data_IF_627113082547
#
_entry.id   IF_627113082547
#
_cell.length_a   1.000
_cell.length_b   1.000
_cell.length_c   1.000
_cell.angle_alpha   90.00
_cell.angle_beta   90.00
_cell.angle_gamma   90.00
#
_symmetry.space_group_name_H-M   'P 1'
#
loop_
_entity.id
_entity.type
_entity.pdbx_description
1 polymer ?
#
# COMPACT_ATOMS: atom_id res chain seq x y z
N UNK A 1 31.48 -14.66 18.89
CA UNK A 1 31.21 -15.96 19.48
C UNK A 1 30.32 -16.37 20.36
N UNK A 2 29.73 -17.29 20.29
CA UNK A 2 27.89 -17.78 20.98
C UNK A 2 28.28 -18.29 22.21
N UNK A 3 29.86 -18.75 22.65
CA UNK A 3 30.10 -19.05 24.15
C UNK A 3 30.10 -18.48 24.88
N UNK A 4 30.42 -16.87 24.68
CA UNK A 4 30.34 -15.51 25.53
C UNK A 4 29.17 -15.33 26.00
N UNK A 5 27.76 -15.57 24.82
CA UNK A 5 26.79 -15.47 25.23
C UNK A 5 26.00 -15.77 26.32
N UNK A 6 26.51 -17.17 26.41
CA UNK A 6 25.65 -17.96 27.37
C UNK A 6 26.74 -17.42 28.76
N UNK A 7 27.69 -17.79 28.87
CA UNK A 7 28.74 -16.92 29.80
C UNK A 7 27.52 -15.69 30.37
N UNK A 8 27.61 -14.62 29.29
CA UNK A 8 26.87 -13.26 29.91
C UNK A 8 25.37 -13.44 30.63
N UNK A 9 24.37 -14.29 29.84
CA UNK A 9 23.20 -15.09 30.54
C UNK A 9 23.06 -15.25 31.71
N UNK A 10 24.36 -16.26 32.04
CA UNK A 10 24.46 -17.20 33.57
C UNK A 10 24.51 -16.23 34.58
N UNK A 11 25.28 -14.64 34.31
CA UNK A 11 25.94 -13.84 35.08
C UNK A 11 24.42 -12.94 35.49
N UNK A 12 23.32 -13.04 34.99
CA UNK A 12 22.31 -12.25 35.61
C UNK A 12 21.69 -12.69 36.65
N UNK A 13 21.18 -12.29 37.70
CA UNK A 13 20.41 -12.11 38.77
C UNK A 13 19.16 -13.16 38.63
N UNK A 14 18.26 -13.04 37.39
CA UNK A 14 17.48 -13.06 37.48
C UNK A 14 16.82 -14.86 37.51
N UNK A 15 16.30 -15.30 38.33
CA UNK A 15 15.45 -16.82 38.17
C UNK A 15 15.49 -17.29 36.98
N UNK A 16 15.04 -16.93 36.10
CA UNK A 16 14.87 -17.55 34.65
C UNK A 16 15.16 -16.71 33.77
N UNK A 17 16.42 -17.02 33.10
CA UNK A 17 17.09 -16.66 32.14
C UNK A 17 16.77 -17.47 30.30
N UNK A 18 15.59 -16.45 29.61
CA UNK A 18 15.74 -17.30 28.15
C UNK A 18 16.21 -16.16 27.60
N UNK A 19 16.95 -17.21 26.28
CA UNK A 19 17.88 -16.51 25.32
C UNK A 19 17.19 -17.22 24.13
N UNK A 20 16.65 -16.08 23.08
CA UNK A 20 15.87 -16.97 21.99
C UNK A 20 17.04 -16.07 20.42
N UNK A 21 17.70 -16.68 19.75
CA UNK A 21 18.79 -16.26 19.04
C UNK A 21 18.57 -16.92 17.67
N UNK A 22 18.24 -16.38 16.99
CA UNK A 22 18.08 -15.75 15.07
C UNK A 22 19.28 -16.01 14.33
N UNK A 23 19.62 -16.95 13.92
CA UNK A 23 21.80 -17.12 13.59
C UNK A 23 21.77 -18.27 13.15
N UNK A 24 22.63 -18.50 11.76
CA UNK A 24 22.90 -19.75 11.07
C UNK A 24 24.12 -20.39 11.85
N UNK A 25 23.63 -21.62 12.12
CA UNK A 25 24.62 -22.36 12.76
C UNK A 25 24.90 -22.20 14.46
N UNK A 26 23.58 -21.70 15.18
CA UNK A 26 23.40 -21.40 16.61
C UNK A 26 23.23 -22.48 17.43
N UNK A 27 22.84 -23.72 17.21
CA UNK A 27 22.65 -24.52 17.77
C UNK A 27 24.23 -25.32 18.22
N UNK A 28 25.13 -24.95 17.86
CA UNK A 28 25.86 -25.60 18.81
C UNK A 28 26.63 -24.92 20.21
N UNK A 29 25.23 -23.61 21.03
CA UNK A 29 24.79 -23.54 21.97
C UNK A 29 24.31 -24.28 23.16
N UNK A 30 23.21 -25.11 22.56
CA UNK A 30 22.39 -25.78 23.22
C UNK A 30 22.80 -27.16 23.21
N UNK A 31 24.06 -28.20 22.64
CA UNK A 31 24.21 -28.85 22.86
C UNK A 31 25.51 -29.40 24.20
N UNK A 32 25.72 -28.19 24.91
CA UNK A 32 26.99 -28.41 25.83
C UNK A 32 26.22 -29.51 27.39
N UNK A 33 25.25 -30.04 27.16
CA UNK A 33 24.75 -31.36 27.85
C UNK A 33 23.96 -32.11 27.19
N UNK A 34 24.32 -33.28 27.07
CA UNK A 34 23.59 -34.46 26.19
C UNK A 34 22.21 -34.24 27.01
N UNK A 35 21.22 -33.64 26.08
CA UNK A 35 19.94 -33.59 26.43
C UNK A 35 19.38 -34.40 25.10
N UNK A 36 18.62 -35.43 25.65
CA UNK A 36 17.59 -36.24 24.43
C UNK A 36 16.07 -35.65 24.73
N UNK A 37 15.78 -36.08 23.28
CA UNK A 37 13.90 -35.66 23.37
C UNK A 37 13.14 -36.05 24.27
N UNK A 38 12.78 -35.28 25.05
CA UNK A 38 11.32 -35.87 25.95
C UNK A 38 10.31 -35.49 25.21
N UNK A 39 9.70 -36.41 25.68
CA UNK A 39 7.77 -36.62 25.47
C UNK A 39 7.10 -35.24 26.30
N UNK A 40 6.28 -34.90 25.65
CA UNK A 40 5.12 -34.05 26.01
C UNK A 40 4.83 -34.73 27.71
N UNK A 41 5.01 -33.61 28.83
CA UNK A 41 3.76 -34.07 29.90
C UNK A 41 3.11 -33.47 29.85
N UNK A 42 2.10 -34.57 30.76
CA UNK A 42 0.23 -34.16 30.96
C UNK A 42 0.66 -33.22 32.45
N UNK A 43 -0.07 -32.10 32.76
CA UNK A 43 -0.53 -31.60 34.22
C UNK A 43 -0.37 -32.57 35.35
N UNK A 44 0.24 -31.63 36.27
CA UNK A 44 -0.44 -31.74 37.86
C UNK A 44 0.20 -30.61 38.32
N UNK A 45 -0.78 -29.68 38.97
CA UNK A 45 -0.51 -28.28 39.70
C UNK A 45 -0.68 -28.53 40.96
N UNK A 46 0.15 -28.69 42.14
CA UNK A 46 0.84 -28.56 43.26
C UNK A 46 2.60 -29.02 43.53
N UNK A 47 2.76 -27.70 43.52
CA UNK A 47 3.83 -27.54 44.12
C UNK A 47 4.44 -26.33 43.88
N UNK A 48 4.75 -24.90 44.24
CA UNK A 48 5.15 -23.52 44.01
C UNK A 48 6.86 -23.25 44.53
N UNK A 49 7.51 -24.84 43.86
CA UNK A 49 9.50 -24.35 43.80
C UNK A 49 9.49 -23.52 42.42
N UNK A 50 10.46 -22.43 43.66
CA UNK A 50 11.02 -21.34 42.47
C UNK A 50 11.35 -22.26 41.05
N UNK A 51 10.98 -21.72 39.80
CA UNK A 51 11.56 -22.33 38.95
C UNK A 51 12.57 -21.34 38.50
N UNK A 52 14.05 -22.16 38.70
CA UNK A 52 15.32 -21.45 38.59
C UNK A 52 16.10 -22.24 37.09
N UNK A 53 16.45 -21.05 36.34
CA UNK A 53 16.99 -21.86 34.93
C UNK A 53 17.49 -20.84 33.76
N UNK A 54 18.26 -21.17 32.98
CA UNK A 54 18.63 -20.88 31.52
C UNK A 54 18.04 -21.61 30.47
N UNK A 55 17.12 -20.99 29.50
CA UNK A 55 16.68 -21.41 28.67
C UNK A 55 17.34 -21.09 27.35
N UNK A 56 17.48 -21.65 26.33
CA UNK A 56 17.92 -20.78 24.90
C UNK A 56 17.30 -21.97 23.86
N UNK A 57 16.89 -21.37 23.19
CA UNK A 57 15.62 -21.07 21.96
C UNK A 57 17.01 -21.24 20.75
N UNK A 58 16.85 -21.55 19.46
CA UNK A 58 17.86 -21.55 18.46
C UNK A 58 17.17 -21.66 17.51
N UNK A 59 17.01 -20.89 16.41
CA UNK A 59 16.55 -21.01 15.16
C UNK A 59 16.66 -22.20 13.77
N UNK A 60 18.10 -22.53 14.35
CA UNK A 60 18.47 -23.53 13.24
C UNK A 60 19.58 -24.48 14.58
N UNK A 61 19.53 -25.47 13.62
CA UNK A 61 20.26 -26.96 14.33
C UNK A 61 22.14 -26.22 14.01
N UNK A 62 22.95 -26.97 14.62
CA UNK A 62 24.07 -26.85 14.25
C UNK A 62 25.01 -26.71 12.83
N UNK A 63 24.32 -27.57 12.39
CA UNK A 63 24.46 -28.09 10.79
C UNK A 63 23.74 -27.59 9.95
N UNK A 64 22.36 -27.12 10.38
CA UNK A 64 21.63 -26.36 9.22
C UNK A 64 20.91 -24.93 9.44
N UNK A 65 21.32 -24.20 7.93
CA UNK A 65 21.22 -22.56 7.37
C UNK A 65 19.79 -22.51 8.48
N UNK A 66 19.66 -20.64 9.07
CA UNK A 66 18.37 -20.51 9.01
C UNK A 66 17.93 -19.62 8.04
N UNK A 67 16.60 -20.01 7.90
CA UNK A 67 16.16 -19.26 6.47
C UNK A 67 14.92 -17.87 6.72
N UNK A 68 14.94 -17.20 5.85
CA UNK A 68 14.54 -16.03 5.59
C UNK A 68 13.51 -16.37 4.38
N UNK A 69 12.28 -15.26 4.36
CA UNK A 69 11.31 -14.85 3.44
C UNK A 69 11.51 -13.34 2.59
N UNK A 70 11.93 -13.70 1.75
CA UNK A 70 11.62 -12.42 0.52
C UNK A 70 10.03 -11.56 1.16
N UNK A 71 9.10 -12.99 0.56
CA UNK A 71 7.32 -12.95 1.22
C UNK A 71 7.28 -11.90 2.56
N UNK A 72 7.87 -12.89 3.54
CA UNK A 72 7.31 -12.37 5.28
C UNK A 72 8.50 -10.86 5.47
N UNK A 73 9.59 -10.63 4.46
CA UNK A 73 10.09 -9.52 5.11
C UNK A 73 11.24 -9.97 6.19
N UNK A 74 11.37 -11.33 6.52
CA UNK A 74 12.18 -11.68 7.73
C UNK A 74 12.45 -13.18 7.52
N UNK A 75 12.91 -13.43 8.78
CA UNK A 75 13.07 -15.09 9.35
C UNK A 75 12.25 -15.94 9.27
N UNK A 76 12.07 -17.08 9.14
CA UNK A 76 10.36 -17.59 9.22
C UNK A 76 10.63 -18.51 10.48
N UNK A 77 11.71 -18.38 11.51
CA UNK A 77 11.76 -18.45 13.06
C UNK A 77 11.33 -17.23 13.48
N UNK A 78 10.92 -16.05 13.66
CA UNK A 78 11.35 -15.16 14.32
C UNK A 78 9.84 -14.36 13.94
N UNK A 79 9.57 -14.89 12.67
CA UNK A 79 7.62 -14.90 12.36
C UNK A 79 7.46 -15.56 12.94
N UNK A 80 7.12 -16.53 13.05
CA UNK A 80 6.14 -17.63 13.73
C UNK A 80 6.45 -17.14 15.13
N UNK A 81 7.57 -17.20 15.43
CA UNK A 81 7.74 -17.08 17.11
C UNK A 81 6.79 -15.76 17.53
N UNK A 82 7.34 -14.83 17.05
CA UNK A 82 6.22 -13.32 17.35
C UNK A 82 4.87 -14.09 16.97
N UNK A 83 4.11 -14.64 16.12
CA UNK A 83 2.94 -14.88 15.60
C UNK A 83 2.25 -15.93 16.84
N UNK A 84 2.94 -16.97 17.07
CA UNK A 84 2.93 -17.83 18.68
C UNK A 84 2.79 -16.68 19.55
N UNK A 85 3.82 -15.89 20.37
CA UNK A 85 3.90 -15.13 21.09
C UNK A 85 2.84 -14.18 21.40
N UNK A 86 1.92 -13.91 20.02
CA UNK A 86 0.57 -12.82 20.15
C UNK A 86 -0.24 -13.52 20.19
N UNK A 87 -0.43 -15.31 20.29
CA UNK A 87 -1.84 -15.99 20.98
C UNK A 87 -2.01 -17.25 19.60
N UNK A 88 -1.21 -17.13 18.44
CA UNK A 88 -1.69 -18.25 17.41
C UNK A 88 -1.35 -19.85 18.49
N UNK A 89 -0.57 -19.63 18.92
CA UNK A 89 0.15 -20.54 20.06
C UNK A 89 -0.66 -21.17 21.26
N UNK A 90 -1.71 -20.03 21.27
CA UNK A 90 -2.53 -20.97 23.02
C UNK A 90 -3.68 -22.05 22.53
N UNK A 91 -3.27 -22.87 22.41
CA UNK A 91 -3.55 -24.36 21.72
C UNK A 91 -4.42 -24.95 22.78
N UNK A 92 -4.24 -24.52 24.64
CA UNK A 92 -5.18 -24.63 25.25
C UNK A 92 -5.93 -23.95 25.39
N UNK A 93 -5.82 -22.40 24.71
CA UNK A 93 -7.45 -21.91 25.19
C UNK A 93 -7.91 -20.99 25.78
N UNK A 94 -6.47 -20.86 27.08
CA UNK A 94 -6.90 -20.11 28.19
C UNK A 94 -6.58 -18.95 28.30
N UNK A 95 -6.16 -18.67 27.23
CA UNK A 95 -5.79 -17.26 26.50
C UNK A 95 -4.47 -16.83 27.44
N UNK A 96 -3.32 -17.56 27.89
CA UNK A 96 -1.97 -17.56 27.46
C UNK A 96 -1.04 -18.13 26.76
N UNK A 97 0.10 -17.89 27.25
CA UNK A 97 0.53 -18.89 26.02
C UNK A 97 1.85 -18.93 26.64
N UNK A 98 1.93 -20.12 26.66
CA UNK A 98 3.68 -20.87 27.30
C UNK A 98 4.71 -21.23 26.87
N UNK A 99 6.04 -20.98 27.09
CA UNK A 99 6.88 -21.71 26.58
C UNK A 99 6.93 -22.89 25.96
N UNK A 100 5.90 -23.79 26.42
CA UNK A 100 6.20 -25.07 25.89
C UNK A 100 4.99 -24.92 24.65
N UNK A 101 4.11 -24.06 24.68
CA UNK A 101 2.98 -23.63 23.45
C UNK A 101 3.45 -23.38 22.43
N UNK A 102 4.08 -22.27 22.79
CA UNK A 102 4.95 -21.33 21.12
C UNK A 102 6.46 -22.01 20.98
N UNK A 103 7.12 -22.59 21.71
CA UNK A 103 8.19 -23.29 20.95
C UNK A 103 7.55 -25.02 20.40
N UNK A 104 6.48 -25.46 20.58
CA UNK A 104 5.64 -26.46 19.55
C UNK A 104 5.18 -25.88 18.50
N UNK A 105 4.71 -24.95 18.84
CA UNK A 105 4.11 -24.13 17.73
C UNK A 105 5.28 -23.50 16.39
N UNK A 106 6.20 -22.72 16.90
CA UNK A 106 7.03 -21.97 16.32
C UNK A 106 7.76 -23.51 15.37
N UNK A 107 8.35 -24.58 16.03
CA UNK A 107 9.11 -25.48 15.84
C UNK A 107 8.06 -26.47 14.78
N UNK A 108 6.75 -26.20 15.01
CA UNK A 108 5.77 -27.58 13.76
C UNK A 108 5.39 -26.36 12.52
N UNK A 109 5.62 -25.45 12.85
CA UNK A 109 5.18 -24.23 11.74
C UNK A 109 6.61 -23.54 10.47
N UNK A 110 7.81 -24.05 11.31
CA UNK A 110 8.93 -23.78 10.63
C UNK A 110 9.54 -25.12 9.83
N UNK A 111 9.36 -26.54 10.61
CA UNK A 111 9.68 -27.11 9.92
C UNK A 111 8.47 -27.16 8.77
N UNK A 112 7.30 -26.70 8.73
CA UNK A 112 6.25 -27.27 7.59
C UNK A 112 6.70 -26.33 6.70
N UNK A 113 6.74 -25.17 6.73
CA UNK A 113 7.40 -24.21 5.45
C UNK A 113 8.75 -24.55 5.03
N UNK A 114 9.85 -25.12 5.86
CA UNK A 114 10.53 -25.24 5.42
C UNK A 114 10.79 -26.47 4.63
N UNK A 115 10.52 -27.26 5.33
CA UNK A 115 10.56 -28.85 4.35
C UNK A 115 10.11 -28.48 2.63
N UNK A 116 9.42 -27.76 2.43
CA UNK A 116 9.05 -27.34 0.62
C UNK A 116 10.35 -26.56 -0.13
N UNK A 117 11.20 -25.91 0.92
CA UNK A 117 11.91 -24.91 0.30
C UNK A 117 13.64 -25.77 -0.49
N UNK A 118 13.96 -25.10 -1.63
CA UNK A 118 15.03 -25.65 -1.79
C UNK A 118 16.35 -26.21 -1.00
N UNK A 119 16.13 -24.99 0.18
CA UNK A 119 17.14 -25.21 1.26
C UNK A 119 16.95 -25.99 1.82
N UNK A 120 15.98 -27.21 1.92
CA UNK A 120 15.74 -28.05 3.20
C UNK A 120 15.09 -27.78 4.44
N UNK A 121 14.55 -28.55 4.96
CA UNK A 121 13.84 -28.59 6.26
C UNK A 121 15.12 -27.71 7.01
N UNK A 122 14.15 -26.69 8.36
CA UNK A 122 15.15 -26.37 8.98
C UNK A 122 14.75 -26.54 10.44
N UNK A 123 15.46 -27.20 11.29
CA UNK A 123 15.10 -27.41 12.53
C UNK A 123 14.96 -26.74 14.23
N UNK A 124 14.58 -25.72 14.49
CA UNK A 124 14.46 -24.93 15.81
C UNK A 124 14.88 -25.91 16.96
N UNK A 125 16.40 -25.63 17.90
CA UNK A 125 16.52 -26.25 18.73
C UNK A 125 16.29 -25.49 20.13
N UNK A 126 16.14 -26.37 20.95
CA UNK A 126 16.10 -25.78 22.67
C UNK A 126 17.06 -26.71 23.40
N UNK A 127 17.68 -26.21 24.27
CA UNK A 127 18.14 -26.62 25.59
C UNK A 127 17.77 -25.74 26.66
N UNK A 128 17.59 -26.61 28.12
CA UNK A 128 17.29 -26.63 28.94
C UNK A 128 17.70 -27.11 30.59
N UNK A 129 17.79 -25.88 31.08
CA UNK A 129 18.31 -26.23 32.36
C UNK A 129 17.42 -25.64 33.21
N UNK A 130 16.21 -25.81 33.77
CA UNK A 130 15.44 -25.52 34.93
C UNK A 130 15.43 -26.83 35.75
N UNK A 131 15.44 -26.01 36.93
CA UNK A 131 14.83 -26.84 38.17
C UNK A 131 13.77 -26.25 38.98
N UNK A 132 12.50 -26.79 39.16
CA UNK A 132 11.24 -26.62 39.61
C UNK A 132 9.57 -26.94 38.73
N UNK A 133 9.09 -27.02 39.08
CA UNK A 133 7.58 -27.91 38.58
C UNK A 133 6.70 -26.40 38.46
N UNK A 134 6.32 -26.34 36.76
CA UNK A 134 5.42 -25.81 36.27
C UNK A 134 5.96 -24.81 35.07
N UNK A 135 4.91 -24.61 33.81
CA UNK A 135 5.37 -23.93 32.43
C UNK A 135 5.71 -22.46 32.51
N UNK A 136 6.37 -21.86 32.06
CA UNK A 136 6.36 -20.48 31.68
C UNK A 136 5.29 -19.87 31.23
N UNK A 137 4.83 -18.95 31.78
CA UNK A 137 3.76 -18.17 30.89
C UNK A 137 4.69 -16.98 30.56
N UNK A 138 4.66 -16.86 28.87
CA UNK A 138 5.44 -15.98 28.15
C UNK A 138 4.05 -14.32 27.77
N UNK A 139 3.08 -14.72 27.40
CA UNK A 139 2.15 -13.91 27.53
C UNK A 139 0.78 -13.95 27.99
N UNK A 140 0.39 -12.88 28.58
CA UNK A 140 -1.05 -13.36 28.82
C UNK A 140 -2.18 -12.43 27.80
N UNK A 141 -3.01 -12.66 27.41
CA UNK A 141 -3.67 -12.04 26.38
C UNK A 141 -5.12 -11.28 26.70
N UNK A 142 -5.37 -12.19 28.13
CA UNK A 142 -6.74 -11.63 29.13
C UNK A 142 -6.24 -9.79 29.46
N UNK A 143 -5.09 -9.47 29.70
CA UNK A 143 -4.53 -8.06 30.33
C UNK A 143 -4.79 -7.08 29.66
N UNK A 144 -5.96 -6.93 28.94
CA UNK A 144 -6.93 -5.97 27.83
C UNK A 144 -5.98 -5.17 27.47
N UNK A 145 -5.01 -5.80 26.22
CA UNK A 145 -4.49 -5.69 25.30
C UNK A 145 -5.10 -5.15 24.16
N UNK A 146 -5.13 -4.36 23.24
CA UNK A 146 -5.75 -4.37 21.83
C UNK A 146 -5.78 -5.58 21.11
N UNK A 147 -6.46 -5.83 20.18
CA UNK A 147 -6.57 -7.38 19.53
C UNK A 147 -7.51 -7.60 18.78
N UNK A 148 -7.14 -8.44 18.29
CA UNK A 148 -8.34 -9.21 16.95
C UNK A 148 -8.72 -10.17 17.54
N UNK A 149 -10.41 -10.46 17.43
CA UNK A 149 -10.90 -12.27 18.28
C UNK A 149 -11.02 -12.48 16.68
N UNK A 150 -10.88 -13.54 16.73
CA UNK A 150 -11.23 -14.89 15.47
C UNK A 150 -12.60 -15.94 16.08
N UNK A 151 -13.72 -15.70 15.86
CA UNK A 151 -14.42 -16.14 16.51
C UNK A 151 -14.82 -17.65 16.31
N UNK A 152 -15.32 -19.07 17.20
CA UNK A 152 -15.60 -20.15 16.47
C UNK A 152 -15.84 -21.06 15.20
N UNK A 153 -16.98 -19.92 14.85
CA UNK A 153 -17.58 -19.75 13.47
C UNK A 153 -16.53 -19.76 12.09
N UNK A 154 -15.05 -19.04 12.13
CA UNK A 154 -14.14 -19.27 11.53
C UNK A 154 -13.16 -20.36 11.39
N UNK A 155 -13.03 -20.66 10.23
CA UNK A 155 -11.69 -21.77 9.62
C UNK A 155 -10.68 -21.36 9.05
N UNK A 156 -9.51 -21.88 8.63
CA UNK A 156 -8.83 -21.68 7.68
C UNK A 156 -7.51 -20.35 8.57
N UNK A 157 -6.72 -20.50 7.01
CA UNK A 157 -5.97 -19.49 7.55
C UNK A 157 -6.12 -17.98 7.15
N UNK A 158 -5.68 -17.13 7.92
CA UNK A 158 -5.77 -15.48 7.73
C UNK A 158 -4.29 -15.06 8.11
N UNK A 159 -4.14 -13.97 7.22
CA UNK A 159 -2.79 -13.12 7.83
C UNK A 159 -3.43 -11.39 8.33
N UNK A 160 -2.51 -11.49 9.01
CA UNK A 160 -3.02 -10.13 9.59
C UNK A 160 -2.03 -8.97 9.29
N UNK A 161 -1.61 -7.72 8.49
CA UNK A 161 -0.98 -6.68 8.00
C UNK A 161 -1.24 -5.69 8.68
N UNK A 162 -0.17 -4.93 9.09
CA UNK A 162 0.06 -3.73 10.32
C UNK A 162 0.79 -2.70 8.73
N UNK A 163 -0.59 -2.24 8.43
CA UNK A 163 -0.41 -1.19 7.48
C UNK A 163 0.17 0.19 7.75
N UNK A 164 0.63 0.57 9.48
CA UNK A 164 1.88 1.43 9.67
C UNK A 164 2.80 1.26 9.58
N UNK A 165 3.14 -0.55 9.86
CA UNK A 165 4.74 -0.98 9.50
C UNK A 165 4.91 -1.42 7.97
N UNK A 166 3.45 -1.43 7.26
CA UNK A 166 4.15 -2.40 5.96
C UNK A 166 4.35 -4.05 6.26
N UNK A 167 4.17 -4.47 7.58
CA UNK A 167 4.95 -5.72 7.40
C UNK A 167 3.70 -6.58 8.06
N UNK A 168 3.71 -8.37 7.72
CA UNK A 168 2.92 -9.02 8.66
C UNK A 168 2.96 -9.36 9.88
N UNK A 169 1.74 -8.73 10.72
CA UNK A 169 1.67 -8.61 12.24
C UNK A 169 1.31 -10.19 12.41
N UNK A 170 0.67 -10.69 11.98
CA UNK A 170 0.63 -12.28 12.71
C UNK A 170 0.09 -13.18 11.38
N UNK A 171 0.11 -14.31 11.58
CA UNK A 171 -0.08 -15.51 10.78
C UNK A 171 -1.35 -16.63 11.79
N UNK A 172 -2.35 -16.39 11.37
CA UNK A 172 -3.26 -17.73 12.62
C UNK A 172 -4.33 -18.70 11.60
N UNK A 173 -3.97 -20.25 11.81
CA UNK A 173 -4.28 -21.17 11.85
C UNK A 173 -5.48 -21.14 12.49
N UNK A 174 -6.76 -21.39 11.94
CA UNK A 174 -8.03 -21.97 13.16
C UNK A 174 -8.68 -23.00 12.17
N UNK A 175 -8.66 -24.00 12.91
CA UNK A 175 -9.78 -24.91 13.02
C UNK A 175 -11.19 -24.15 13.47
N UNK A 176 -12.51 -25.24 12.89
CA UNK A 176 -13.93 -24.75 13.06
C UNK A 176 -13.93 -25.10 14.72
N UNK A 177 -14.79 -24.60 15.25
CA UNK A 177 -15.24 -24.45 16.71
C UNK A 177 -14.57 -24.23 17.69
N UNK A 178 -13.46 -23.55 18.06
CA UNK A 178 -12.54 -22.79 18.55
C UNK A 178 -11.98 -21.35 18.57
N UNK A 179 -12.33 -20.61 19.35
CA UNK A 179 -11.79 -19.35 19.07
C UNK A 179 -10.58 -18.83 19.55
N UNK A 180 -9.74 -18.11 18.84
CA UNK A 180 -8.43 -17.48 19.05
C UNK A 180 -8.40 -16.24 18.97
N UNK A 181 -7.77 -15.79 19.79
CA UNK A 181 -7.30 -14.34 20.23
C UNK A 181 -6.21 -13.42 19.82
N UNK A 182 -5.49 -12.83 19.26
CA UNK A 182 -3.98 -11.93 18.79
C UNK A 182 -4.46 -10.88 19.21
N UNK A 183 -2.95 -11.08 20.16
CA UNK A 183 -2.73 -9.23 20.78
C UNK A 183 -1.93 -8.43 20.05
N UNK A 184 -2.43 -7.40 19.63
CA UNK A 184 -1.81 -6.14 18.81
C UNK A 184 -1.85 -5.09 19.33
N UNK A 185 -0.75 -4.13 18.93
CA UNK A 185 -0.86 -2.66 19.68
C UNK A 185 -1.83 -1.78 18.49
N UNK A 186 -1.99 -0.78 19.24
CA UNK A 186 -2.99 0.32 18.85
C UNK A 186 -2.82 0.49 17.30
N UNK A 187 -3.62 0.86 16.25
CA UNK A 187 -2.91 0.68 15.19
C UNK A 187 -4.16 0.36 14.45
N UNK A 188 -3.77 0.67 12.19
CA UNK A 188 -4.38 0.21 11.47
C UNK A 188 -4.24 -1.19 10.62
N UNK A 189 -5.12 -2.05 10.61
CA UNK A 189 -4.48 -3.60 10.60
C UNK A 189 -5.32 -3.97 9.49
N UNK A 190 -5.24 -4.99 8.40
CA UNK A 190 -5.60 -5.34 7.29
C UNK A 190 -5.43 -7.14 7.68
N UNK A 191 -6.78 -7.99 7.66
CA UNK A 191 -7.12 -9.15 7.77
C UNK A 191 -7.20 -9.73 6.40
N UNK A 192 -5.99 -10.76 5.71
CA UNK A 192 -6.48 -11.53 4.60
C UNK A 192 -6.79 -12.66 4.69
N UNK A 193 -8.21 -13.06 4.06
CA UNK A 193 -7.88 -15.25 4.08
C UNK A 193 -8.08 -15.30 2.76
N UNK A 194 -7.09 -16.49 2.57
CA UNK A 194 -7.14 -16.84 0.78
C UNK A 194 -8.08 -17.79 0.96
N UNK A 195 -8.79 -17.41 -0.23
CA UNK A 195 -9.90 -18.82 -0.95
C UNK A 195 -9.20 -19.36 -1.96
N UNK A 196 -10.05 -20.54 -2.90
CA UNK A 196 -9.43 -21.16 -4.12
C UNK A 196 -9.04 -20.29 -5.15
N UNK A 197 -10.33 -19.11 -5.67
CA UNK A 197 -10.65 -18.42 -6.88
C UNK A 197 -9.79 -16.58 -6.10
N UNK A 198 -10.15 -16.18 -5.19
CA UNK A 198 -10.02 -15.59 -4.64
C UNK A 198 -9.58 -14.79 -3.28
N UNK A 199 -9.50 -13.41 -2.96
CA UNK A 199 -8.98 -13.26 -1.40
C UNK A 199 -10.01 -12.65 -0.91
N UNK A 200 -10.63 -12.77 0.87
CA UNK A 200 -11.04 -12.32 1.52
C UNK A 200 -10.37 -10.78 2.44
N UNK A 201 -10.63 -9.67 1.94
CA UNK A 201 -10.04 -9.31 2.62
C UNK A 201 -10.74 -8.36 3.72
N UNK A 202 -10.68 -7.61 4.82
CA UNK A 202 -10.95 -6.44 5.75
C UNK A 202 -10.30 -5.47 6.48
N UNK A 203 -10.75 -4.71 6.87
CA UNK A 203 -10.01 -3.26 7.17
C UNK A 203 -10.39 -3.14 8.69
N UNK A 204 -9.12 -3.00 10.14
CA UNK A 204 -10.08 -3.20 10.98
C UNK A 204 -8.68 -1.64 12.10
N UNK A 205 -9.16 -0.70 12.56
CA UNK A 205 -9.41 -0.04 13.51
C UNK A 205 -8.71 -0.94 15.16
N UNK A 206 -7.79 -0.97 15.16
CA UNK A 206 -7.29 -1.57 16.79
C UNK A 206 -6.96 0.32 18.00
N UNK A 207 -8.03 0.21 18.49
CA UNK A 207 -7.84 1.45 19.84
C UNK A 207 -6.73 0.54 21.14
N UNK A 208 -6.73 1.59 21.90
CA UNK A 208 -5.23 1.36 22.95
C UNK A 208 -6.05 -0.10 23.62
N UNK A 209 -6.99 -0.91 23.50
CA UNK A 209 -7.47 -1.84 24.59
C UNK A 209 -9.18 -2.13 23.67
N UNK A 210 -8.90 -3.22 23.92
CA UNK A 210 -10.62 -4.63 23.64
C UNK A 210 -10.05 -5.25 22.33
N UNK A 211 -10.84 -5.85 22.14
CA UNK A 211 -10.74 -7.16 21.10
C UNK A 211 -11.45 -6.75 19.79
N UNK A 212 -11.40 -6.62 18.37
CA UNK A 212 -12.30 -6.59 17.59
C UNK A 212 -12.76 -7.69 16.81
N UNK A 213 -13.80 -7.91 16.76
CA UNK A 213 -14.35 -9.58 16.00
C UNK A 213 -13.78 -9.75 14.48
N UNK A 214 -13.27 -10.27 13.90
CA UNK A 214 -13.17 -10.77 12.72
C UNK A 214 -14.23 -11.27 12.39
N UNK A 215 -15.50 -10.60 11.07
CA UNK A 215 -16.89 -11.24 10.87
C UNK A 215 -16.02 -11.39 9.27
N UNK A 216 -16.05 -12.85 8.99
CA UNK A 216 -16.18 -13.47 7.82
C UNK A 216 -17.09 -12.16 6.71
N UNK A 217 -18.41 -12.32 6.80
CA UNK A 217 -19.20 -11.51 5.85
C UNK A 217 -19.20 -10.63 5.74
N UNK A 218 -18.37 -9.87 6.57
CA UNK A 218 -18.08 -8.03 6.20
C UNK A 218 -16.64 -8.14 5.20
N UNK A 219 -16.15 -9.24 5.16
CA UNK A 219 -14.64 -9.09 4.20
C UNK A 219 -14.89 -8.93 2.69
N UNK A 220 -14.21 -8.29 2.07
CA UNK A 220 -14.68 -7.99 0.86
C UNK A 220 -13.56 -8.58 -0.47
N UNK A 221 -14.70 -9.36 -1.30
CA UNK A 221 -13.89 -10.02 -2.38
C UNK A 221 -13.00 -9.17 -3.37
N UNK A 222 -11.49 -9.94 -3.20
CA UNK A 222 -10.66 -9.31 -3.86
C UNK A 222 -10.05 -10.48 -5.10
N UNK A 223 -9.96 -9.86 -6.03
CA UNK A 223 -9.57 -10.77 -7.01
C UNK A 223 -7.76 -10.75 -6.51
N UNK A 224 -7.34 -12.37 -7.33
CA UNK A 224 -5.71 -12.58 -7.10
C UNK A 224 -5.09 -11.44 -7.55
N UNK A 225 -5.15 -11.40 -9.12
CA UNK A 225 -4.50 -10.29 -10.03
C UNK A 225 -5.01 -8.95 -9.29
N UNK A 226 -5.41 -9.17 -8.07
CA UNK A 226 -5.52 -7.69 -7.35
C UNK A 226 -4.44 -7.81 -5.96
N UNK A 227 -3.95 -8.86 -5.58
CA UNK A 227 -3.24 -9.43 -4.74
C UNK A 227 -1.70 -9.17 -5.21
N UNK A 228 -1.62 -7.50 -5.33
CA UNK A 228 0.11 -7.48 -5.58
C UNK A 228 0.64 -7.32 -4.16
N UNK A 229 0.43 -8.18 -3.04
CA UNK A 229 1.25 -8.27 -2.07
C UNK A 229 2.78 -7.76 -2.43
N UNK A 230 3.03 -6.34 -2.52
CA UNK A 230 4.14 -5.97 -1.92
C UNK A 230 3.78 -4.88 -0.89
N UNK A 231 4.21 -4.69 0.57
CA UNK A 231 3.78 -4.12 1.33
C UNK A 231 3.79 -2.56 1.45
N UNK A 232 4.16 -1.41 0.90
CA UNK A 232 4.00 -0.45 0.30
C UNK A 232 2.68 -0.27 -0.64
N UNK A 233 2.51 -1.27 -1.29
CA UNK A 233 1.59 -1.74 -2.46
C UNK A 233 0.24 -1.40 -2.44
N UNK A 234 -0.32 -2.52 -0.44
CA UNK A 234 -1.57 -2.16 -0.25
C UNK A 234 -2.20 -0.99 0.23
N UNK A 235 -1.51 -0.14 0.91
CA UNK A 235 -1.98 0.46 1.49
C UNK A 235 -2.27 1.86 -0.15
N UNK A 236 -1.52 2.04 -1.16
CA UNK A 236 -1.80 2.80 -1.90
C UNK A 236 -2.94 1.61 -3.17
N UNK A 237 -2.97 1.23 -3.03
CA UNK A 237 -3.85 0.44 -3.87
C UNK A 237 -5.31 0.53 -3.28
N UNK A 238 -5.77 0.21 -2.19
CA UNK A 238 -6.77 0.35 -1.47
C UNK A 238 -7.22 1.88 -0.98
N UNK A 239 -6.46 2.89 -0.97
CA UNK A 239 -6.76 4.21 -0.92
C UNK A 239 -7.35 4.50 -2.70
N UNK A 240 -6.63 3.83 -3.54
CA UNK A 240 -7.30 4.22 -5.41
C UNK A 240 -8.61 3.71 -4.85
N UNK A 241 -9.26 2.55 -4.82
CA UNK A 241 -10.50 2.07 -4.93
C UNK A 241 -11.21 2.64 -4.29
N UNK A 242 -11.31 3.99 -3.23
CA UNK A 242 -12.35 5.08 -2.95
C UNK A 242 -12.85 5.57 -4.18
N UNK A 243 -13.93 5.82 -4.95
CA UNK A 243 -14.07 6.86 -5.82
C UNK A 243 -13.83 8.36 -5.53
N UNK A 244 -12.55 9.26 -5.64
CA UNK A 244 -12.21 10.33 -5.17
C UNK A 244 -12.15 11.23 -5.99
N UNK A 245 -12.97 12.01 -5.60
CA UNK A 245 -13.45 14.21 -6.56
C UNK A 245 -12.08 14.78 -5.98
N UNK A 246 -11.25 15.26 -7.04
CA UNK A 246 -10.27 15.83 -6.49
C UNK A 246 -10.69 17.37 -7.70
N UNK A 247 -10.07 18.93 -6.84
CA UNK A 247 -10.07 20.00 -8.06
C UNK A 247 -8.50 20.73 -7.47
N UNK A 248 -8.13 21.09 -9.16
CA UNK A 248 -6.63 21.18 -9.02
C UNK A 248 -6.88 22.31 -10.00
N UNK A 249 -6.28 23.68 -9.94
CA UNK A 249 -5.46 24.63 -10.01
C UNK A 249 -4.70 24.42 -11.14
N UNK A 250 -5.20 24.99 -12.68
CA UNK A 250 -4.15 24.41 -14.13
C UNK A 250 -3.90 25.93 -14.50
N UNK A 251 -2.77 25.92 -15.44
CA UNK A 251 -1.98 26.65 -16.20
C UNK A 251 -1.38 26.26 -17.49
N UNK A 252 -2.01 26.41 -18.46
CA UNK A 252 -1.80 25.85 -19.93
C UNK A 252 -1.58 26.88 -20.67
N UNK A 253 -0.25 26.14 -21.53
CA UNK A 253 0.71 27.29 -22.77
C UNK A 253 -0.07 26.54 -24.07
N UNK A 254 -0.58 26.69 -25.20
CA UNK A 254 -1.13 26.57 -26.53
C UNK A 254 -0.16 27.14 -27.18
N UNK A 255 -0.38 26.27 -28.30
CA UNK A 255 0.45 26.80 -29.42
C UNK A 255 0.13 25.83 -30.81
N UNK A 256 -0.01 26.37 -31.93
CA UNK A 256 -0.17 25.67 -33.35
C UNK A 256 0.95 25.37 -33.91
N UNK A 257 1.06 24.39 -34.41
CA UNK A 257 2.18 23.92 -35.22
C UNK A 257 2.25 24.69 -36.81
N UNK A 258 1.38 25.19 -37.41
CA UNK A 258 2.11 26.25 -38.15
C UNK A 258 2.05 27.33 -37.76
N UNK A 259 3.24 28.03 -38.92
CA UNK A 259 3.20 29.07 -38.38
C UNK A 259 2.60 30.31 -39.30
N UNK A 260 1.67 29.93 -40.24
CA UNK A 260 1.16 30.88 -40.51
C UNK A 260 -0.32 31.07 -40.02
N UNK A 261 -1.09 30.11 -39.19
CA UNK A 261 -1.88 29.83 -38.15
C UNK A 261 -1.38 31.03 -36.93
N UNK A 262 -0.83 30.84 -36.64
CA UNK A 262 -0.02 31.18 -35.74
C UNK A 262 -0.44 32.82 -35.40
N UNK A 263 0.08 33.27 -36.55
CA UNK A 263 0.64 34.68 -36.92
C UNK A 263 -1.27 35.47 -37.53
N UNK A 264 -1.79 34.47 -38.14
CA UNK A 264 -2.83 34.97 -38.82
C UNK A 264 -4.24 34.81 -38.24
N UNK A 265 -4.20 33.38 -37.21
CA UNK A 265 -5.72 33.05 -36.73
C UNK A 265 -5.85 32.54 -35.13
N UNK A 266 -4.65 32.36 -34.62
CA UNK A 266 -4.71 32.02 -33.47
C UNK A 266 -3.65 32.06 -33.20
N UNK A 267 -3.46 33.04 -32.04
CA UNK A 267 -2.36 33.33 -31.04
C UNK A 267 -1.76 32.64 -30.09
N UNK A 268 -0.56 32.56 -29.86
CA UNK A 268 -0.08 31.33 -28.56
C UNK A 268 -1.00 32.72 -27.43
N UNK A 269 -1.80 31.85 -26.62
CA UNK A 269 -1.94 32.32 -25.33
C UNK A 269 -2.38 31.55 -24.27
N UNK A 270 -1.15 31.92 -22.37
CA UNK A 270 -1.93 31.11 -21.62
C UNK A 270 -3.60 31.31 -21.14
N UNK A 271 -3.59 29.55 -20.67
CA UNK A 271 -5.06 29.70 -20.37
C UNK A 271 -4.85 29.17 -18.98
N UNK A 272 -6.14 29.57 -18.09
CA UNK A 272 -6.07 29.32 -16.40
C UNK A 272 -7.26 28.34 -16.28
N UNK A 273 -7.34 28.00 -15.34
CA UNK A 273 -8.46 27.28 -14.97
C UNK A 273 -8.49 26.33 -13.79
N UNK A 274 -9.76 25.68 -14.09
CA UNK A 274 -9.44 24.37 -13.15
C UNK A 274 -9.72 23.09 -13.67
N UNK A 275 -9.28 21.84 -13.22
CA UNK A 275 -9.73 20.42 -13.57
C UNK A 275 -9.92 19.71 -12.27
N UNK A 276 -11.06 19.02 -13.05
CA UNK A 276 -11.93 17.99 -11.82
C UNK A 276 -11.79 16.67 -11.91
N UNK A 277 -11.23 15.73 -11.43
CA UNK A 277 -10.91 14.30 -11.53
C UNK A 277 -11.63 13.52 -10.48
N UNK A 278 -12.47 12.64 -11.38
CA UNK A 278 -13.00 11.71 -11.00
C UNK A 278 -12.34 10.12 -11.34
N UNK A 279 -12.09 9.57 -10.34
CA UNK A 279 -11.52 7.89 -9.98
C UNK A 279 -11.01 7.58 -9.14
N UNK A 280 -10.72 6.12 -9.22
CA UNK A 280 -10.82 5.16 -10.37
C UNK A 280 -11.95 5.05 -10.23
N UNK A 281 -11.85 4.40 -12.26
CA UNK A 281 -13.02 3.84 -12.57
C UNK A 281 -12.43 2.39 -12.66
N UNK A 282 -13.53 1.56 -13.55
CA UNK A 282 -12.98 0.04 -14.14
C UNK A 282 -11.58 0.48 -14.66
N UNK A 283 -10.99 -0.61 -14.77
CA UNK A 283 -9.36 -0.94 -15.41
C UNK A 283 -8.64 0.16 -15.07
N UNK A 284 -8.86 0.92 -13.67
CA UNK A 284 -7.69 1.96 -13.18
C UNK A 284 -7.57 3.16 -13.82
N UNK A 285 -8.80 3.65 -14.87
CA UNK A 285 -9.01 4.46 -15.43
C UNK A 285 -9.49 5.63 -14.38
N UNK A 286 -9.20 7.14 -14.95
CA UNK A 286 -9.63 8.32 -14.09
C UNK A 286 -10.50 9.11 -15.41
N UNK A 287 -11.54 9.76 -14.86
CA UNK A 287 -11.92 11.04 -15.78
C UNK A 287 -11.70 12.24 -15.40
N UNK A 288 -11.37 13.32 -16.27
CA UNK A 288 -10.97 14.65 -16.17
C UNK A 288 -11.89 15.51 -16.82
N UNK A 289 -12.02 16.68 -15.68
CA UNK A 289 -13.37 17.63 -16.63
C UNK A 289 -12.28 19.07 -16.31
N UNK A 290 -12.02 19.18 -17.42
CA UNK A 290 -10.61 20.44 -17.55
C UNK A 290 -12.23 21.95 -17.79
N UNK A 291 -11.70 22.76 -17.06
CA UNK A 291 -12.28 24.22 -17.39
C UNK A 291 -11.14 25.35 -17.97
N UNK A 292 -11.05 25.84 -19.07
CA UNK A 292 -10.01 26.86 -19.66
C UNK A 292 -10.48 28.13 -19.77
N UNK A 293 -9.46 29.72 -19.33
CA UNK A 293 -10.18 30.41 -19.92
C UNK A 293 -8.97 31.19 -20.44
N UNK A 294 -8.52 32.09 -21.06
CA UNK A 294 -7.50 33.18 -21.79
C UNK A 294 -7.84 34.75 -22.51
N UNK A 295 -7.67 35.74 -22.32
CA UNK A 295 -7.31 36.87 -23.05
C UNK A 295 -6.22 37.43 -23.49
N UNK A 296 -5.83 38.32 -24.49
CA UNK A 296 -4.84 39.11 -24.52
C UNK A 296 -5.35 40.12 -25.44
N UNK A 297 -5.10 41.04 -25.33
CA UNK A 297 -5.66 42.39 -25.91
C UNK A 297 -4.56 43.06 -26.37
N UNK A 298 -4.97 43.94 -27.74
CA UNK A 298 -3.51 44.51 -28.42
C UNK A 298 -3.29 43.43 -29.29
N UNK A 299 -3.33 42.99 -29.53
CA UNK A 299 -2.78 41.67 -30.22
C UNK A 299 -2.57 42.08 -31.99
N UNK A 300 -1.53 42.13 -32.50
CA UNK A 300 -1.34 42.67 -34.24
C UNK A 300 -1.85 41.39 -34.89
N UNK A 301 -2.89 41.40 -35.26
CA UNK A 301 -3.55 40.63 -36.61
C UNK A 301 -2.75 40.64 -37.70
N UNK A 302 -1.47 40.10 -38.50
CA UNK A 302 -1.04 40.02 -39.88
C UNK A 302 -2.04 39.53 -40.76
N UNK A 303 -2.72 40.25 -41.66
CA UNK A 303 -2.55 39.38 -42.74
C UNK A 303 -2.36 39.91 -44.13
N UNK A 304 -0.81 40.20 -43.93
CA UNK A 304 0.08 40.28 -44.94
C UNK A 304 0.04 41.87 -45.35
N UNK A 305 -0.76 42.12 -46.23
CA UNK A 305 -0.72 43.61 -46.77
C UNK A 305 -1.80 44.78 -45.63
N UNK A 306 -2.19 44.17 -45.03
CA UNK A 306 -3.28 44.40 -43.31
C UNK A 306 -2.65 44.36 -41.85
N UNK A 307 -2.23 44.92 -41.22
CA UNK A 307 -2.23 44.59 -39.70
C UNK A 307 -3.45 45.19 -38.88
N UNK A 308 -4.26 44.63 -38.55
CA UNK A 308 -5.39 45.06 -37.32
C UNK A 308 -5.01 45.03 -35.67
N UNK A 309 -4.94 45.93 -35.38
CA UNK A 309 -5.32 45.59 -33.59
C UNK A 309 -6.54 44.54 -33.30
N UNK A 310 -6.25 43.41 -32.63
CA UNK A 310 -7.15 42.86 -31.98
C UNK A 310 -7.05 42.18 -30.06
N UNK A 311 -8.49 41.93 -29.92
CA UNK A 311 -8.43 41.87 -28.38
C UNK A 311 -8.76 40.10 -28.83
N UNK A 312 -8.66 39.26 -28.26
CA UNK A 312 -8.75 37.74 -28.33
C UNK A 312 -9.09 36.86 -27.07
N UNK A 313 -10.35 36.46 -26.93
CA UNK A 313 -10.26 35.64 -25.40
C UNK A 313 -10.60 34.17 -26.31
N UNK A 314 -10.80 32.92 -25.55
CA UNK A 314 -10.70 31.85 -25.74
C UNK A 314 -11.08 31.43 -24.25
N UNK A 315 -11.88 30.43 -24.62
CA UNK A 315 -12.29 29.04 -23.20
C UNK A 315 -12.28 28.06 -23.71
N UNK A 316 -11.61 27.14 -22.83
CA UNK A 316 -12.23 25.54 -23.51
C UNK A 316 -12.96 24.74 -22.17
N UNK A 317 -13.95 24.08 -22.33
CA UNK A 317 -14.26 22.58 -22.01
C UNK A 317 -14.07 21.16 -22.24
N UNK A 318 -13.39 20.42 -21.57
CA UNK A 318 -13.24 18.98 -22.25
C UNK A 318 -13.12 18.21 -21.42
N UNK A 319 -12.80 17.18 -21.96
CA UNK A 319 -12.94 15.96 -21.04
C UNK A 319 -12.04 14.91 -21.71
N UNK A 320 -11.36 13.85 -20.72
CA UNK A 320 -10.08 13.38 -20.64
C UNK A 320 -10.42 12.29 -20.21
N UNK A 321 -10.43 10.91 -20.63
CA UNK A 321 -10.49 9.56 -20.06
C UNK A 321 -9.60 8.85 -20.07
N UNK A 322 -8.49 8.67 -18.82
CA UNK A 322 -7.28 8.32 -18.38
C UNK A 322 -6.71 6.85 -17.72
N UNK A 323 -5.87 6.18 -18.62
CA UNK A 323 -5.26 5.09 -17.65
C UNK A 323 -4.08 5.76 -17.44
N UNK A 324 -3.98 5.02 -16.10
CA UNK A 324 -2.92 5.42 -14.74
C UNK A 324 -2.07 4.32 -14.57
N UNK A 325 -0.20 4.22 -14.62
CA UNK A 325 0.52 3.46 -14.71
C UNK A 325 1.33 4.30 -13.93
N UNK A 326 2.21 3.62 -13.33
CA UNK A 326 3.58 3.89 -12.43
C UNK A 326 2.92 3.73 -10.50
N UNK A 327 4.52 3.93 -9.85
CA UNK A 327 3.91 3.55 -8.48
C UNK A 327 3.60 4.91 -7.18
N UNK A 328 4.01 4.50 -6.14
CA UNK A 328 3.69 5.44 -5.25
C UNK A 328 4.19 7.05 -5.63
N UNK A 329 4.90 7.53 -5.85
CA UNK A 329 5.62 8.82 -5.63
C UNK A 329 5.79 9.37 -7.03
N UNK A 330 5.61 8.44 -8.06
CA UNK A 330 5.05 9.09 -9.33
C UNK A 330 4.47 8.31 -10.22
N UNK A 331 3.72 8.77 -10.79
CA UNK A 331 2.49 8.26 -11.76
C UNK A 331 2.49 8.56 -13.20
N UNK A 332 1.91 8.08 -14.17
CA UNK A 332 1.85 8.31 -15.40
C UNK A 332 0.07 8.23 -16.10
N UNK A 333 0.18 9.61 -16.74
CA UNK A 333 -1.62 9.42 -17.15
C UNK A 333 -1.24 9.28 -18.81
N UNK A 334 -2.28 8.21 -19.75
CA UNK A 334 -2.47 8.58 -21.06
C UNK A 334 -4.09 8.19 -21.40
N UNK A 335 -4.13 9.36 -22.49
CA UNK A 335 -5.86 8.85 -22.92
C UNK A 335 -6.42 9.82 -23.96
N UNK A 336 -7.40 9.40 -24.15
CA UNK A 336 -7.73 10.26 -25.59
C UNK A 336 -8.86 11.34 -24.63
N UNK A 337 -8.73 13.17 -25.43
CA UNK A 337 -9.11 14.01 -24.85
C UNK A 337 -10.13 14.48 -26.17
N UNK A 338 -11.07 15.18 -25.66
CA UNK A 338 -12.29 15.65 -26.95
C UNK A 338 -12.61 17.04 -26.17
N UNK A 339 -12.34 18.70 -26.52
CA UNK A 339 -12.34 19.39 -26.00
C UNK A 339 -13.80 20.28 -27.06
N UNK A 340 -14.40 21.13 -26.54
CA UNK A 340 -15.33 22.21 -26.82
C UNK A 340 -14.60 23.50 -26.88
N UNK A 341 -14.18 24.45 -27.49
CA UNK A 341 -13.59 25.74 -27.66
C UNK A 341 -14.35 26.67 -28.08
N UNK A 342 -14.21 27.99 -27.42
CA UNK A 342 -14.89 29.06 -27.71
C UNK A 342 -13.86 30.05 -28.34
N UNK A 343 -13.98 30.71 -28.80
CA UNK A 343 -13.09 32.18 -29.34
C UNK A 343 -13.75 32.86 -30.05
N UNK A 344 -13.36 34.58 -29.51
CA UNK A 344 -13.94 35.84 -29.84
C UNK A 344 -13.18 36.37 -29.92
N UNK A 345 -12.84 37.02 -31.16
CA UNK A 345 -11.96 37.80 -31.61
C UNK A 345 -12.78 39.41 -31.98
N UNK A 346 -12.51 40.28 -31.04
CA UNK A 346 -12.83 41.76 -31.02
C UNK A 346 -11.82 43.00 -32.00
N UNK A 347 -12.05 44.00 -32.69
CA UNK A 347 -11.38 45.09 -33.12
C UNK A 347 -11.85 46.14 -32.63
N UNK A 348 -10.94 46.69 -31.37
CA UNK A 348 -11.83 47.75 -30.35
C UNK A 348 -11.44 49.15 -31.61
N UNK A 349 -10.21 49.32 -32.03
CA UNK A 349 -10.33 50.07 -33.18
C UNK A 349 -9.92 50.36 -34.63
N UNK A 350 -10.80 49.57 -35.02
CA UNK A 350 -11.56 49.23 -36.29
C UNK A 350 -13.35 49.30 -36.53
N UNK A 351 -13.55 50.31 -36.85
CA UNK A 351 -15.04 50.15 -36.35
C UNK A 351 -16.08 49.47 -37.33
N UNK A 352 -15.50 49.89 -39.01
CA UNK A 352 -16.45 48.67 -39.74
C UNK A 352 -16.24 47.53 -39.81
N UNK A 353 -15.10 46.57 -38.35
CA UNK A 353 -15.01 45.34 -38.39
C UNK A 353 -15.89 44.79 -37.13
N UNK A 354 -16.42 43.57 -37.72
CA UNK A 354 -17.61 43.27 -36.45
C UNK A 354 -17.46 42.10 -35.91
N UNK A 355 -17.05 42.16 -34.16
CA UNK A 355 -16.14 40.61 -33.68
C UNK A 355 -17.00 39.58 -34.09
N UNK A 356 -15.79 38.75 -33.96
CA UNK A 356 -15.91 37.48 -34.73
C UNK A 356 -15.92 36.47 -33.64
N UNK A 357 -17.03 35.10 -33.49
CA UNK A 357 -17.13 34.16 -32.70
C UNK A 357 -16.83 32.99 -33.48
N UNK A 358 -15.83 32.21 -32.80
CA UNK A 358 -15.39 30.66 -33.51
C UNK A 358 -15.83 29.67 -32.23
N UNK A 359 -16.86 28.86 -32.51
CA UNK A 359 -16.60 27.34 -31.75
C UNK A 359 -16.03 26.68 -32.84
N UNK A 360 -14.92 25.61 -31.90
CA UNK A 360 -14.36 24.40 -32.39
C UNK A 360 -14.83 22.76 -31.53
N UNK A 361 -14.46 21.95 -32.08
CA UNK A 361 -14.18 20.31 -31.63
C UNK A 361 -13.02 20.03 -31.59
N UNK A 362 -12.00 19.95 -30.80
CA UNK A 362 -10.79 19.36 -30.56
C UNK A 362 -10.06 17.99 -29.78
N UNK A 363 -10.42 16.59 -30.87
CA UNK A 363 -9.92 15.26 -30.69
C UNK A 363 -8.74 15.71 -30.75
N UNK A 364 -8.19 15.05 -29.14
CA UNK A 364 -6.57 15.08 -28.90
C UNK A 364 -6.32 13.78 -28.10
N UNK A 365 -4.76 13.63 -28.23
CA UNK A 365 -4.25 13.11 -26.93
C UNK A 365 -3.62 13.72 -26.02
N UNK A 366 -4.01 13.25 -24.67
CA UNK A 366 -3.64 13.38 -23.38
C UNK A 366 -2.62 12.51 -22.85
N UNK A 367 -1.35 13.33 -22.04
CA UNK A 367 -0.61 12.92 -21.36
C UNK A 367 -0.25 13.60 -19.87
N UNK A 368 0.13 12.95 -18.92
CA UNK A 368 -0.07 13.51 -17.85
C UNK A 368 1.24 12.76 -16.89
N UNK A 369 1.68 13.37 -15.83
CA UNK A 369 2.97 12.61 -14.80
C UNK A 369 2.51 13.92 -13.27
N UNK A 370 2.26 12.66 -12.64
CA UNK A 370 2.11 13.46 -11.55
C UNK A 370 2.93 13.12 -9.97
N UNK A 371 3.07 14.03 -9.48
CA UNK A 371 3.74 13.89 -8.30
C UNK A 371 3.57 14.21 -6.96
N UNK A 372 3.64 13.16 -6.15
CA UNK A 372 2.80 13.23 -4.92
C UNK A 372 3.79 13.85 -3.91
N UNK A 373 3.24 15.34 -3.05
CA UNK A 373 4.72 15.66 -2.10
C UNK A 373 4.06 15.43 -0.75
N UNK A 374 5.03 15.07 0.02
CA UNK A 374 4.64 15.75 1.94
C UNK A 374 4.47 14.23 2.75
N UNK A 375 4.29 14.18 3.86
CA UNK A 375 3.75 13.00 4.26
C UNK A 375 2.40 13.04 3.94
N UNK A 376 1.79 11.57 3.70
CA UNK A 376 -0.14 11.20 3.29
C UNK A 376 0.22 11.70 1.37
N UNK A 377 0.86 12.62 1.26
CA UNK A 377 0.91 12.71 -0.64
C UNK A 377 -0.31 13.71 -0.69
N UNK A 378 -0.74 14.43 0.05
CA UNK A 378 -2.11 15.55 0.02
C UNK A 378 -1.65 16.52 -0.95
N UNK A 379 -0.37 16.99 -1.16
CA UNK A 379 -0.15 17.72 -2.43
C UNK A 379 0.02 17.07 -4.10
N UNK A 380 -0.56 17.37 -5.00
CA UNK A 380 -0.53 16.61 -6.02
C UNK A 380 0.26 17.80 -7.08
N UNK A 381 1.23 17.65 -7.64
CA UNK A 381 1.85 18.34 -8.57
C UNK A 381 1.74 17.63 -9.91
N UNK A 382 1.31 18.02 -10.74
CA UNK A 382 1.27 17.32 -12.24
C UNK A 382 2.10 18.66 -13.63
N UNK A 383 2.57 17.67 -14.34
CA UNK A 383 2.74 18.46 -15.83
C UNK A 383 2.06 17.53 -16.29
N UNK A 384 1.70 18.12 -17.69
CA UNK A 384 1.12 17.24 -18.80
C UNK A 384 1.43 17.92 -20.11
N UNK A 385 0.72 17.03 -20.83
CA UNK A 385 1.06 17.29 -22.62
C UNK A 385 -0.35 16.79 -23.05
N UNK A 386 -0.95 17.43 -24.53
CA UNK A 386 -1.74 17.35 -24.83
C UNK A 386 -1.41 17.62 -26.48
N UNK A 387 -1.63 16.95 -27.82
CA UNK A 387 -1.32 16.83 -28.81
C UNK A 387 -3.14 16.66 -29.84
N UNK A 388 -3.31 17.28 -30.59
CA UNK A 388 -4.41 16.98 -31.43
C UNK A 388 -4.85 17.99 -32.37
N UNK A 389 -6.40 17.92 -33.34
CA UNK A 389 -6.09 18.78 -34.22
C UNK A 389 -7.41 19.71 -33.45
N UNK A 390 -7.29 20.86 -34.10
CA UNK A 390 -8.48 22.06 -34.12
C UNK A 390 -9.11 22.09 -35.44
N UNK A 391 -10.72 21.28 -35.29
CA UNK A 391 -11.49 21.67 -36.45
C UNK A 391 -12.55 22.78 -36.01
N UNK A 392 -12.38 23.33 -37.41
CA UNK A 392 -12.89 25.00 -37.44
C UNK A 392 -13.50 24.58 -38.75
N UNK A 393 -14.44 25.64 -38.86
CA UNK A 393 -15.16 25.95 -40.41
C UNK A 393 -15.15 27.26 -40.17
N UNK A 394 -14.39 28.44 -41.02
CA UNK A 394 -14.28 29.78 -41.50
C UNK A 394 -14.24 29.34 -42.95
N UNK A 395 -15.63 29.62 -43.92
CA UNK A 395 -15.91 29.49 -44.73
C UNK A 395 -15.78 28.02 -45.38
N UNK A 396 -14.77 27.06 -45.06
CA UNK A 396 -14.73 25.62 -45.40
C UNK A 396 -14.29 24.60 -44.11
N UNK A 397 -14.87 23.68 -44.15
CA UNK A 397 -14.33 22.80 -43.05
C UNK A 397 -12.29 22.51 -43.22
N UNK A 398 -11.84 22.85 -42.03
CA UNK A 398 -10.27 23.09 -42.26
C UNK A 398 -9.92 22.33 -40.48
N UNK A 399 -8.66 22.07 -40.84
CA UNK A 399 -7.66 21.04 -39.21
C UNK A 399 -7.15 22.03 -39.36
N UNK A 400 -6.35 22.29 -38.04
CA UNK A 400 -5.24 22.38 -37.47
C UNK A 400 -4.12 21.65 -36.57
N UNK A 401 -3.14 21.30 -36.24
CA UNK A 401 -2.83 21.14 -35.24
C UNK A 401 -2.11 21.45 -34.21
N UNK A 402 -2.40 21.61 -32.96
CA UNK A 402 -1.76 21.86 -32.12
C UNK A 402 -1.03 20.50 -31.03
N UNK A 403 -0.60 21.87 -30.11
CA UNK A 403 0.14 21.23 -28.77
C UNK A 403 0.23 22.16 -27.85
N UNK A 404 -0.34 21.52 -26.93
CA UNK A 404 -0.44 22.08 -25.34
C UNK A 404 0.39 21.77 -24.04
N UNK A 405 1.01 22.56 -23.46
CA UNK A 405 2.07 22.22 -22.54
C UNK A 405 1.09 22.60 -20.78
N UNK A 406 1.22 22.01 -19.83
CA UNK A 406 0.73 22.64 -18.47
C UNK A 406 0.60 22.16 -17.41
N UNK A 407 0.82 22.97 -16.13
CA UNK A 407 1.06 22.16 -14.74
C UNK A 407 -0.45 22.48 -14.25
N UNK A 408 -0.23 21.11 -13.43
CA UNK A 408 -1.67 21.57 -12.28
C UNK A 408 -1.23 21.25 -10.89
N UNK A 409 -1.73 22.09 -9.78
CA UNK A 409 -1.60 22.09 -8.31
C UNK A 409 -2.94 22.01 -8.23
N UNK A 410 -2.94 20.94 -6.82
CA UNK A 410 -3.95 20.25 -6.08
C UNK A 410 -3.93 19.59 -4.88
N UNK A 411 -4.76 19.57 -3.95
CA UNK A 411 -4.55 19.11 -2.46
C UNK A 411 -5.61 17.87 -2.80
N UNK A 412 -5.37 16.52 -2.02
CA UNK A 412 -5.99 15.35 -2.10
C UNK A 412 -6.44 15.52 -0.73
N UNK A 413 -7.34 15.41 -0.13
CA UNK A 413 -7.74 15.36 1.14
C UNK A 413 -7.69 13.72 1.79
#
# INVERSE_FOLDING_TARGET
>A
DMGLVREHLKRSTADIKIGIIDACESGALTRAKGGRRGPSFLYDTDDREATLGLILISSSSENESSQESDELGGSFFTHYLTSGLRGDADDSGDSRVTLGEVYEYTYHKTVAVTASTRSGVQHPTYSYDLAGQGDIVLTDLSKGQAGLLFGPELEGRYLVFDLGREQVAAEISKAAGEARSIALPAGEYAVKKRMQDHLRMVRLSLGEQGAVPVVESRMERVAFEDDYAKGPILRAELERRRRRLSLEAQVVYQGFLSGAARRELFPALPLFGATGRIGPMLGGAYLSLDLLFGSRRGLVLDLGALALSQDFFETQVAGSLMWRFGGSIVQFGVGPRLAALYMRRSFPFDPDLKTQDMLGLSPAGATELMFFVGPGGHVVLSAFGRAGLLLYSVDDNRALAYAEGGLTVGYRP
#
